data_IF_377740408746
#
_entry.id   IF_377740408746
#
_cell.length_a   1.000
_cell.length_b   1.000
_cell.length_c   1.000
_cell.angle_alpha   90.00
_cell.angle_beta   90.00
_cell.angle_gamma   90.00
#
_symmetry.space_group_name_H-M   'P 1'
#
loop_
_entity.id
_entity.type
_entity.pdbx_description
1 polymer ?
#
# COMPACT_ATOMS: atom_id res chain seq x y z
N UNK A 1 -22.81 22.83 33.86
CA UNK A 1 -22.76 21.41 33.54
C UNK A 1 -22.51 20.60 32.83
N UNK A 2 -21.10 20.63 31.86
CA UNK A 2 -20.65 20.17 30.78
C UNK A 2 -19.41 19.47 30.88
N UNK A 3 -18.75 19.64 32.19
CA UNK A 3 -17.15 19.29 31.78
C UNK A 3 -16.76 17.92 32.29
N UNK A 4 -17.98 16.83 32.55
CA UNK A 4 -17.73 15.45 32.75
C UNK A 4 -17.76 14.75 31.29
N UNK A 5 -18.48 15.29 29.99
CA UNK A 5 -18.39 14.62 29.38
C UNK A 5 -17.72 14.94 28.38
N UNK A 6 -16.89 16.24 28.50
CA UNK A 6 -15.68 16.34 27.48
C UNK A 6 -14.25 15.24 28.40
N UNK A 7 -14.74 15.08 29.40
CA UNK A 7 -13.53 14.15 30.25
C UNK A 7 -13.97 12.66 29.42
N UNK A 8 -14.48 12.15 28.95
CA UNK A 8 -14.81 10.56 28.86
C UNK A 8 -14.42 10.62 27.21
N UNK A 9 -14.80 11.60 26.32
CA UNK A 9 -14.60 11.70 25.20
C UNK A 9 -13.04 11.59 24.94
N UNK A 10 -12.25 12.77 25.22
CA UNK A 10 -10.83 12.80 25.14
C UNK A 10 -9.89 11.23 25.96
N UNK A 11 -10.64 10.68 26.62
CA UNK A 11 -10.48 9.45 27.32
C UNK A 11 -10.12 8.28 26.34
N UNK A 12 -11.50 8.11 25.80
CA UNK A 12 -11.84 7.15 24.43
C UNK A 12 -10.78 7.59 23.45
N UNK A 13 -11.15 8.91 23.09
CA UNK A 13 -10.41 9.37 21.55
C UNK A 13 -8.54 8.82 21.74
N UNK A 14 -8.08 9.13 23.14
CA UNK A 14 -6.77 8.45 23.26
C UNK A 14 -6.79 7.21 23.12
N UNK A 15 -7.27 6.28 24.12
CA UNK A 15 -7.97 4.79 23.79
C UNK A 15 -7.53 4.43 22.02
N UNK A 16 -8.86 4.60 21.58
CA UNK A 16 -8.82 4.85 20.37
C UNK A 16 -7.54 4.67 19.35
N UNK A 17 -6.80 6.37 19.25
CA UNK A 17 -5.28 6.42 19.20
C UNK A 17 -4.45 5.73 19.14
N UNK A 18 -4.61 5.14 20.61
CA UNK A 18 -3.75 4.19 21.20
C UNK A 18 -3.69 3.04 20.25
N UNK A 19 -4.80 2.14 20.29
CA UNK A 19 -5.27 0.65 19.66
C UNK A 19 -4.95 1.05 18.27
N UNK A 20 -5.14 2.31 17.61
CA UNK A 20 -5.28 2.17 16.06
C UNK A 20 -3.62 2.09 15.50
N UNK A 21 -3.06 2.92 16.51
CA UNK A 21 -1.24 3.46 16.07
C UNK A 21 -0.47 1.87 16.41
N UNK A 22 -1.20 1.55 17.58
CA UNK A 22 -0.28 0.23 17.98
C UNK A 22 -0.68 -0.78 17.03
N UNK A 23 -1.51 -1.06 16.21
CA UNK A 23 -1.70 -1.82 15.23
C UNK A 23 -1.15 -2.13 14.05
N UNK A 24 -0.94 -0.41 13.55
CA UNK A 24 -0.34 -0.38 12.36
C UNK A 24 0.97 -0.45 12.89
N UNK A 25 1.31 -0.17 13.66
CA UNK A 25 2.95 -0.28 14.26
C UNK A 25 3.26 -2.01 13.81
N UNK A 26 2.20 -2.76 14.00
CA UNK A 26 2.66 -4.26 14.36
C UNK A 26 2.27 -4.73 12.55
N UNK A 27 1.48 -4.02 12.17
CA UNK A 27 1.69 -4.42 10.75
C UNK A 27 2.78 -3.69 9.83
N UNK A 28 3.14 -2.52 10.05
CA UNK A 28 3.90 -2.13 9.41
C UNK A 28 5.49 -2.81 9.56
N UNK A 29 5.55 -3.62 10.49
CA UNK A 29 6.66 -4.36 11.37
C UNK A 29 6.83 -5.53 9.93
N UNK A 30 5.81 -6.45 10.55
CA UNK A 30 5.72 -7.38 9.78
C UNK A 30 6.07 -7.39 8.41
N UNK A 31 5.21 -5.82 7.76
CA UNK A 31 5.51 -5.32 5.88
C UNK A 31 7.36 -5.65 5.38
N UNK A 32 7.51 -4.53 7.11
CA UNK A 32 8.92 -4.24 6.71
C UNK A 32 9.86 -5.61 6.61
N UNK A 33 9.51 -6.44 7.50
CA UNK A 33 10.57 -8.04 7.28
C UNK A 33 10.00 -8.26 6.42
N UNK A 34 8.37 -8.82 5.56
CA UNK A 34 8.24 -9.32 4.31
C UNK A 34 8.76 -9.24 3.24
N UNK A 35 8.94 -7.75 3.16
CA UNK A 35 9.57 -6.82 2.28
C UNK A 35 11.22 -7.12 2.07
N UNK A 36 11.71 -7.09 3.42
CA UNK A 36 13.07 -7.75 3.45
C UNK A 36 13.57 -8.98 3.08
N UNK A 37 12.47 -9.91 3.29
CA UNK A 37 12.64 -11.63 2.98
C UNK A 37 12.66 -11.55 1.37
N UNK A 38 11.45 -10.50 0.47
CA UNK A 38 11.75 -10.67 -1.23
C UNK A 38 12.61 -10.27 -1.85
N UNK A 39 12.70 -9.36 -0.88
CA UNK A 39 14.15 -8.43 -1.21
C UNK A 39 15.60 -9.59 -1.37
N UNK A 40 15.46 -10.55 -0.43
CA UNK A 40 16.78 -11.58 -0.51
C UNK A 40 16.21 -12.17 -1.58
N UNK A 41 14.96 -12.89 -2.36
CA UNK A 41 14.63 -13.70 -3.02
C UNK A 41 14.60 -12.87 -4.78
N UNK A 42 15.92 -11.57 -4.45
CA UNK A 42 15.85 -10.73 -5.88
C UNK A 42 15.36 -11.67 -7.44
N UNK A 43 15.71 -13.06 -7.65
CA UNK A 43 15.77 -13.26 -8.65
C UNK A 43 14.10 -13.77 -9.36
N UNK A 44 13.06 -14.46 -7.90
CA UNK A 44 11.50 -14.53 -8.31
C UNK A 44 11.13 -13.49 -8.63
N UNK A 45 11.76 -12.20 -8.13
CA UNK A 45 10.76 -10.62 -7.64
C UNK A 45 11.02 -10.08 -9.37
N UNK A 46 12.15 -10.18 -10.04
CA UNK A 46 12.58 -9.57 -11.25
C UNK A 46 12.23 -10.37 -12.92
N UNK A 47 11.81 -11.30 -12.34
CA UNK A 47 11.08 -12.32 -13.40
C UNK A 47 9.69 -11.84 -13.49
N UNK A 48 8.56 -11.41 -12.33
CA UNK A 48 7.69 -11.48 -12.04
C UNK A 48 7.27 -9.61 -12.33
N UNK A 49 8.15 -8.67 -12.07
CA UNK A 49 7.55 -7.33 -12.07
C UNK A 49 8.32 -6.37 -13.73
N UNK A 50 9.99 -7.22 -13.69
CA UNK A 50 10.45 -6.58 -14.47
C UNK A 50 11.53 -5.75 -13.68
N UNK A 51 12.52 -5.81 -14.10
CA UNK A 51 13.79 -5.18 -13.41
C UNK A 51 13.67 -3.44 -12.47
N UNK A 52 13.20 -2.51 -13.46
CA UNK A 52 13.05 -1.59 -12.84
C UNK A 52 11.78 -1.51 -11.84
N UNK A 53 10.63 -1.77 -12.32
CA UNK A 53 9.63 -2.00 -11.76
C UNK A 53 9.27 -2.72 -10.33
N UNK A 54 9.71 -3.54 -10.39
CA UNK A 54 9.85 -4.29 -9.52
C UNK A 54 10.78 -3.62 -8.13
N UNK A 55 11.73 -2.90 -8.85
CA UNK A 55 12.58 -2.00 -7.62
C UNK A 55 11.66 -0.66 -7.48
N UNK A 56 10.93 0.02 -8.09
CA UNK A 56 10.60 1.35 -7.68
C UNK A 56 9.21 0.58 -7.40
N UNK A 57 8.72 -0.57 -7.16
CA UNK A 57 7.52 -1.09 -6.34
C UNK A 57 8.22 -1.37 -4.80
N UNK A 58 8.85 -2.23 -4.80
CA UNK A 58 9.54 -2.43 -3.47
C UNK A 58 10.10 -1.41 -2.68
N UNK A 59 10.77 -0.58 -3.68
CA UNK A 59 11.58 0.58 -2.57
C UNK A 59 10.24 1.97 -2.16
N UNK A 60 9.22 1.70 -2.97
CA UNK A 60 8.18 2.49 -2.49
C UNK A 60 7.40 1.89 -1.79
N UNK A 61 7.13 0.33 -1.37
CA UNK A 61 6.23 0.23 -0.47
C UNK A 61 7.41 0.34 1.03
N UNK A 62 8.52 0.07 0.82
CA UNK A 62 9.42 -0.03 1.86
C UNK A 62 9.61 1.08 2.85
N UNK A 63 9.29 2.56 1.52
CA UNK A 63 9.43 3.55 2.16
C UNK A 63 8.18 4.35 2.88
N UNK A 64 6.78 3.73 2.37
CA UNK A 64 5.98 3.95 2.75
C UNK A 64 5.37 3.62 4.16
N UNK A 65 5.88 2.20 4.11
CA UNK A 65 5.75 1.61 5.79
C UNK A 65 6.54 2.21 6.83
N UNK A 66 7.85 2.74 6.46
CA UNK A 66 8.99 3.08 7.56
C UNK A 66 8.50 4.31 7.77
N UNK A 67 7.49 5.24 6.65
CA UNK A 67 6.96 6.43 7.06
C UNK A 67 5.84 6.01 8.30
N UNK A 68 5.04 5.38 7.37
CA UNK A 68 3.65 4.94 8.86
C UNK A 68 4.48 4.24 9.85
N UNK A 69 5.31 3.62 10.11
CA UNK A 69 6.12 2.83 11.24
C UNK A 69 6.25 3.76 12.40
N UNK A 70 7.20 5.39 11.77
CA UNK A 70 7.68 6.44 12.42
C UNK A 70 6.52 7.37 12.89
N UNK A 71 5.38 8.03 12.08
CA UNK A 71 4.51 8.11 12.43
C UNK A 71 3.54 7.20 13.78
N UNK A 72 3.29 6.20 13.29
CA UNK A 72 2.42 5.31 14.24
C UNK A 72 3.40 5.10 15.97
N UNK A 73 4.78 5.14 16.14
CA UNK A 73 5.89 5.21 17.45
C UNK A 73 5.75 6.65 17.96
N UNK A 74 5.21 7.60 17.04
CA UNK A 74 4.66 9.23 17.59
C UNK A 74 3.56 9.20 18.53
N UNK A 75 2.44 8.47 17.13
CA UNK A 75 1.25 8.22 17.76
C UNK A 75 0.77 7.48 19.14
N UNK A 76 1.76 6.11 18.99
CA UNK A 76 1.58 5.79 20.41
C UNK A 76 2.57 6.48 21.72
N UNK A 77 3.32 7.08 21.35
CA UNK A 77 4.22 7.60 22.02
C UNK A 77 3.22 9.38 22.82
N UNK A 78 3.20 9.05 21.96
CA UNK A 78 2.31 10.76 22.29
C UNK A 78 0.71 10.80 23.04
N UNK A 79 0.40 9.33 22.64
CA UNK A 79 -0.94 9.07 23.60
C UNK A 79 -0.28 8.85 25.48
N UNK A 80 0.75 8.07 25.18
CA UNK A 80 1.03 7.70 26.66
C UNK A 80 2.02 8.48 27.40
N UNK A 81 2.04 9.66 26.35
CA UNK A 81 3.25 10.96 27.09
C UNK A 81 2.16 11.67 26.93
N UNK A 82 1.50 12.60 27.96
CA UNK A 82 0.60 13.58 28.05
C UNK A 82 1.52 14.58 27.91
N UNK A 83 2.49 14.76 27.17
CA UNK A 83 3.29 16.42 26.39
C UNK A 83 2.45 16.71 25.40
N UNK A 84 1.64 17.65 25.30
CA UNK A 84 0.81 18.51 24.58
C UNK A 84 2.00 18.78 22.96
N UNK A 85 3.21 18.79 23.63
CA UNK A 85 3.61 18.89 22.25
C UNK A 85 4.27 18.00 21.04
N UNK A 86 4.16 16.91 21.74
CA UNK A 86 4.23 15.68 21.18
C UNK A 86 2.79 15.60 20.54
N UNK A 87 2.02 15.80 21.05
CA UNK A 87 0.57 15.68 20.12
C UNK A 87 0.17 16.25 19.13
N UNK A 88 0.56 17.99 19.43
CA UNK A 88 0.56 18.96 18.57
C UNK A 88 1.54 18.40 17.22
N UNK A 89 2.35 17.67 17.68
CA UNK A 89 3.84 17.46 16.55
C UNK A 89 2.64 16.48 15.45
N UNK A 90 2.56 15.40 16.08
CA UNK A 90 1.24 14.15 15.93
C UNK A 90 0.74 14.93 14.41
N UNK A 91 -0.46 15.38 15.38
CA UNK A 91 -1.66 16.50 14.60
C UNK A 91 -1.06 17.46 13.13
N UNK A 92 0.02 18.04 13.22
CA UNK A 92 0.80 18.31 12.58
C UNK A 92 1.20 17.76 11.40
N UNK A 93 1.70 16.96 11.75
CA UNK A 93 2.56 15.62 10.94
C UNK A 93 0.79 15.01 10.11
N UNK A 94 -0.16 13.97 10.56
CA UNK A 94 -1.52 13.60 10.04
C UNK A 94 -1.70 14.86 9.23
N UNK A 95 -1.82 15.87 9.33
CA UNK A 95 -2.65 17.14 8.47
C UNK A 95 -1.97 17.24 7.91
N UNK A 96 -0.27 17.55 7.72
CA UNK A 96 0.43 17.77 6.48
C UNK A 96 0.35 16.01 5.38
N UNK A 97 0.30 15.23 5.82
CA UNK A 97 0.26 13.88 5.01
C UNK A 97 -1.32 13.93 4.35
N UNK A 98 -2.55 14.60 4.86
CA UNK A 98 -3.48 14.16 4.61
C UNK A 98 -3.19 15.35 3.22
N UNK A 99 -3.15 16.55 3.32
CA UNK A 99 -2.67 17.49 2.05
C UNK A 99 -2.31 16.67 1.49
N UNK A 100 -1.03 16.06 1.33
CA UNK A 100 -0.13 15.49 0.53
C UNK A 100 -1.13 14.35 -0.28
N UNK A 101 -1.54 13.72 0.56
CA UNK A 101 -2.75 12.85 0.24
C UNK A 101 -4.17 12.81 -1.07
N UNK A 102 -4.33 14.34 -0.79
CA UNK A 102 -5.29 14.52 -1.43
C UNK A 102 -4.61 15.29 -3.15
N UNK A 103 -3.57 16.16 -2.73
CA UNK A 103 -2.82 15.82 -4.09
C UNK A 103 -2.44 15.51 -4.95
N UNK A 104 -1.97 14.04 -3.90
CA UNK A 104 -1.82 12.81 -4.85
C UNK A 104 -2.84 12.47 -5.36
N UNK A 105 -4.00 11.99 -4.54
CA UNK A 105 -5.41 11.69 -5.27
C UNK A 105 -5.96 12.81 -6.27
N UNK A 106 -5.76 13.91 -6.43
CA UNK A 106 -5.94 14.67 -7.16
C UNK A 106 -5.42 14.51 -8.89
N UNK A 107 -3.73 14.66 -8.64
CA UNK A 107 -2.75 13.97 -9.40
C UNK A 107 -3.06 12.68 -10.04
N UNK A 108 -3.47 11.66 -9.46
CA UNK A 108 -3.49 10.07 -9.78
C UNK A 108 -5.01 9.84 -10.38
N UNK A 109 -6.10 11.06 -10.19
CA UNK A 109 -7.51 11.19 -11.39
C UNK A 109 -7.10 11.92 -12.41
N UNK A 110 -6.06 12.87 -12.64
CA UNK A 110 -5.65 13.13 -13.92
C UNK A 110 -5.11 13.19 -14.27
N UNK A 111 -3.84 11.70 -14.46
CA UNK A 111 -2.93 11.31 -14.98
C UNK A 111 -3.53 9.68 -15.05
N UNK A 112 -5.01 9.00 -14.70
CA UNK A 112 -5.62 7.82 -14.67
C UNK A 112 -5.42 6.90 -16.05
N UNK A 113 -5.50 7.60 -17.11
CA UNK A 113 -5.79 7.36 -18.48
C UNK A 113 -4.27 7.12 -19.06
N UNK A 114 -3.68 7.78 -19.29
CA UNK A 114 -2.39 7.24 -19.35
C UNK A 114 -1.34 6.15 -18.58
N UNK A 115 -1.89 6.32 -17.51
CA UNK A 115 -1.17 5.39 -16.23
C UNK A 115 -1.61 3.68 -16.94
N UNK A 116 -3.33 4.05 -17.11
CA UNK A 116 -4.11 2.74 -17.74
C UNK A 116 -3.47 2.28 -18.95
N UNK A 117 -3.28 3.17 -19.53
CA UNK A 117 -2.72 2.93 -20.93
C UNK A 117 -1.21 2.31 -21.11
N UNK A 118 -0.36 2.85 -19.79
CA UNK A 118 0.88 2.24 -19.65
C UNK A 118 0.83 0.94 -18.56
N UNK A 119 -0.08 0.72 -18.21
CA UNK A 119 -0.21 -1.18 -17.50
C UNK A 119 -0.72 -1.87 -18.26
N UNK A 120 -1.86 -1.53 -19.93
CA UNK A 120 -1.77 -2.33 -20.28
C UNK A 120 -0.90 -2.63 -21.42
N UNK A 121 -0.32 -1.73 -21.56
CA UNK A 121 0.73 -2.28 -22.65
C UNK A 121 2.05 -2.95 -21.71
N UNK A 122 2.22 -2.90 -20.60
CA UNK A 122 2.81 -3.70 -19.89
C UNK A 122 2.65 -5.25 -19.60
N UNK A 123 1.44 -5.38 -19.19
CA UNK A 123 0.48 -6.36 -19.40
C UNK A 123 0.52 -7.64 -20.64
N UNK A 124 0.42 -6.88 -21.67
CA UNK A 124 -0.01 -7.73 -22.81
C UNK A 124 1.96 -8.16 -22.92
N UNK A 125 3.26 -7.27 -22.79
CA UNK A 125 3.97 -7.39 -22.95
C UNK A 125 4.66 -8.68 -22.26
N UNK A 126 4.31 -8.74 -20.96
CA UNK A 126 3.91 -9.96 -20.14
C UNK A 126 3.42 -11.04 -20.05
N UNK A 127 2.50 -10.91 -20.99
CA UNK A 127 1.88 -12.23 -21.47
C UNK A 127 2.23 -12.91 -22.50
N UNK A 128 3.24 -12.38 -23.23
CA UNK A 128 3.74 -12.95 -24.26
C UNK A 128 4.83 -13.48 -24.01
N UNK A 129 5.56 -13.48 -22.77
CA UNK A 129 6.13 -14.01 -22.05
C UNK A 129 6.01 -15.82 -21.32
N UNK A 130 4.34 -15.83 -21.10
CA UNK A 130 3.54 -17.14 -20.56
C UNK A 130 4.17 -18.25 -21.78
N UNK A 131 4.10 -19.17 -20.98
CA UNK A 131 4.56 -20.59 -21.74
C UNK A 131 3.90 -21.34 -20.72
N UNK A 132 2.92 -22.23 -21.14
CA UNK A 132 2.41 -23.69 -20.27
C UNK A 132 3.49 -24.73 -19.72
N UNK A 133 4.43 -24.61 -20.74
CA UNK A 133 5.22 -25.69 -21.14
C UNK A 133 6.17 -25.54 -19.48
N UNK A 134 6.53 -24.05 -19.24
CA UNK A 134 7.59 -23.95 -18.02
C UNK A 134 6.87 -23.49 -17.33
N UNK A 135 7.73 -23.91 -15.74
CA UNK A 135 6.41 -23.82 -14.31
C UNK A 135 7.39 -22.46 -13.53
N UNK A 136 7.75 -21.47 -14.63
CA UNK A 136 7.91 -19.66 -14.41
C UNK A 136 7.07 -19.62 -13.51
N UNK A 137 7.60 -18.50 -12.53
CA UNK A 137 6.84 -17.23 -11.88
C UNK A 137 5.61 -16.76 -12.77
N UNK A 138 6.16 -16.52 -13.73
CA UNK A 138 5.12 -15.51 -14.83
C UNK A 138 4.21 -16.71 -15.39
N UNK A 139 4.25 -17.62 -15.82
CA UNK A 139 3.27 -18.86 -15.90
C UNK A 139 2.50 -19.35 -14.67
N UNK A 140 2.52 -19.14 -13.63
CA UNK A 140 2.10 -19.32 -12.54
C UNK A 140 1.13 -18.19 -11.55
N UNK A 141 1.57 -16.75 -12.07
CA UNK A 141 0.73 -15.80 -12.08
C UNK A 141 -0.14 -15.78 -12.81
N UNK A 142 -0.01 -16.07 -14.42
CA UNK A 142 -1.09 -15.82 -14.94
C UNK A 142 -2.07 -17.17 -15.26
N UNK A 143 -1.61 -18.11 -14.52
CA UNK A 143 -2.84 -19.02 -14.49
C UNK A 143 -3.52 -19.11 -13.35
N UNK A 144 -3.09 -18.24 -12.44
CA UNK A 144 -3.84 -17.76 -10.97
C UNK A 144 -4.95 -16.94 -11.35
N UNK A 145 -4.09 -15.88 -11.91
CA UNK A 145 -5.05 -14.25 -12.26
C UNK A 145 -6.51 -15.23 -13.14
N UNK A 146 -6.13 -15.87 -14.33
CA UNK A 146 -6.62 -17.08 -15.26
C UNK A 146 -7.89 -17.75 -14.63
N UNK A 147 -7.82 -18.16 -13.41
CA UNK A 147 -8.15 -18.96 -12.55
C UNK A 147 -9.86 -18.13 -11.90
N UNK A 148 -8.87 -16.97 -11.40
CA UNK A 148 -10.10 -16.07 -10.58
C UNK A 148 -10.83 -15.84 -11.48
N UNK A 149 -10.22 -14.98 -13.01
CA UNK A 149 -11.36 -14.59 -14.14
C UNK A 149 -12.80 -15.72 -14.52
N UNK A 150 -11.81 -16.68 -15.16
CA UNK A 150 -12.70 -18.16 -15.71
C UNK A 150 -14.03 -18.73 -14.69
N UNK A 151 -14.22 -17.98 -13.62
CA UNK A 151 -15.28 -18.27 -12.99
C UNK A 151 -16.41 -17.45 -13.07
N UNK A 152 -16.08 -16.48 -13.64
CA UNK A 152 -16.78 -14.72 -13.54
C UNK A 152 -17.30 -14.48 -14.84
N UNK A 153 -17.97 -14.99 -15.20
CA UNK A 153 -18.70 -14.86 -16.67
C UNK A 153 -19.25 -13.46 -17.04
N UNK A 154 -18.16 -12.69 -17.54
CA UNK A 154 -18.51 -11.87 -18.06
C UNK A 154 -17.17 -10.89 -18.92
N UNK A 155 -15.56 -11.68 -18.90
CA UNK A 155 -14.76 -10.60 -19.11
C UNK A 155 -13.79 -11.58 -20.14
N UNK A 156 -14.16 -11.70 -21.13
CA UNK A 156 -13.06 -12.27 -22.32
C UNK A 156 -12.08 -11.42 -22.95
N UNK A 157 -10.90 -11.62 -23.36
CA UNK A 157 -9.47 -10.43 -23.98
C UNK A 157 -10.48 -9.50 -24.95
N UNK A 158 -11.32 -10.23 -25.63
CA UNK A 158 -11.40 -10.08 -26.80
C UNK A 158 -12.26 -7.99 -26.52
N UNK A 159 -12.70 -8.07 -25.15
CA UNK A 159 -13.28 -6.81 -24.57
C UNK A 159 -12.31 -5.49 -24.22
N UNK A 160 -11.04 -5.77 -24.08
CA UNK A 160 -10.04 -4.97 -23.97
C UNK A 160 -9.13 -4.28 -25.22
N UNK A 161 -9.22 -4.96 -26.17
CA UNK A 161 -8.87 -4.08 -27.84
C UNK A 161 -9.74 -2.98 -28.06
N UNK A 162 -10.69 -2.90 -27.82
CA UNK A 162 -11.71 -1.97 -28.65
C UNK A 162 -12.27 -0.39 -27.65
N UNK A 163 -11.40 0.39 -27.46
CA UNK A 163 -11.59 1.67 -26.82
C UNK A 163 -10.75 2.78 -27.39
#
# INVERSE_FOLDING_TARGET
>A
MGHSGMSNAAECLRFMIYTINLLMLICCFALIIACGVLLGKHEQLMELLGENTAWVVITAIMATAVIIFLVSLLGCCGAMKENTCMLKTYIGIMFTLLLILLVVAGLGYGYKDPARQTVYDHMEKKMMEYNPLTNSTITRFWDDMQSQVCCDTELHFSDFGHG
#
